data_IF_427602954967
#
_entry.id   IF_427602954967
#
_cell.length_a   1.000
_cell.length_b   1.000
_cell.length_c   1.000
_cell.angle_alpha   90.00
_cell.angle_beta   90.00
_cell.angle_gamma   90.00
#
_symmetry.space_group_name_H-M   'P 1'
#
loop_
_entity.id
_entity.type
_entity.pdbx_description
1 polymer ?
#
# COMPACT_ATOMS: atom_id res chain seq x y z
N UNK A 1 24.05 1.19 2.24
CA UNK A 1 22.77 0.71 1.05
C UNK A 1 21.51 -0.12 2.41
N UNK A 2 20.32 0.59 2.33
CA UNK A 2 19.53 0.11 3.25
C UNK A 2 18.70 -0.91 2.14
N UNK A 3 18.75 -2.30 2.37
CA UNK A 3 17.92 -3.15 1.87
C UNK A 3 16.79 -2.47 2.33
N UNK A 4 15.60 -2.95 1.04
CA UNK A 4 14.25 -2.37 1.20
C UNK A 4 14.09 -3.80 1.80
N UNK A 5 12.75 -3.79 3.03
CA UNK A 5 12.55 -4.40 4.11
C UNK A 5 11.29 -4.91 3.09
N UNK A 6 10.76 -6.31 2.54
CA UNK A 6 9.60 -6.42 2.70
C UNK A 6 8.66 -6.65 3.19
N UNK A 7 7.05 -7.00 2.91
CA UNK A 7 6.11 -6.96 3.88
C UNK A 7 6.01 -8.21 3.83
N UNK A 8 6.63 -9.04 3.39
CA UNK A 8 6.28 -10.76 4.07
C UNK A 8 7.42 -10.93 5.26
N UNK A 9 8.61 -9.75 5.68
CA UNK A 9 9.45 -10.18 6.66
C UNK A 9 8.81 -9.01 7.85
N UNK A 10 7.49 -8.59 7.77
CA UNK A 10 7.06 -7.42 8.63
C UNK A 10 6.37 -8.85 9.36
N UNK A 11 6.52 -9.15 10.62
CA UNK A 11 6.17 -10.45 11.75
C UNK A 11 5.15 -9.62 12.32
N UNK A 12 3.70 -9.59 12.91
CA UNK A 12 3.09 -9.45 13.64
C UNK A 12 3.37 -10.24 15.32
N UNK A 13 3.44 -9.29 16.06
CA UNK A 13 4.28 -9.89 17.42
C UNK A 13 3.32 -9.68 18.66
N UNK A 14 3.38 -10.44 19.64
CA UNK A 14 1.91 -10.15 20.57
C UNK A 14 1.48 -8.93 20.76
N UNK A 15 2.46 -7.81 20.66
CA UNK A 15 2.27 -6.25 21.35
C UNK A 15 1.71 -5.82 20.16
N UNK A 16 1.62 -6.33 18.73
CA UNK A 16 1.26 -6.00 17.26
C UNK A 16 1.85 -5.40 16.46
N UNK A 17 1.63 -4.86 15.40
CA UNK A 17 3.12 -4.55 14.42
C UNK A 17 3.63 -3.82 14.43
N UNK A 18 5.05 -4.17 14.03
CA UNK A 18 5.88 -3.24 14.78
C UNK A 18 6.63 -1.73 13.55
N UNK A 19 5.96 -0.86 14.24
CA UNK A 19 5.62 0.49 13.52
C UNK A 19 7.26 0.80 12.32
N UNK A 20 8.27 0.56 12.97
CA UNK A 20 9.67 0.90 12.29
C UNK A 20 9.82 -0.42 11.06
N UNK A 21 9.34 -1.43 11.69
CA UNK A 21 9.46 -2.34 10.11
C UNK A 21 8.25 -2.15 9.32
N UNK A 22 7.39 -1.78 9.35
CA UNK A 22 5.93 -1.27 8.71
C UNK A 22 6.96 -0.01 8.29
N UNK A 23 7.21 0.88 8.59
CA UNK A 23 7.67 2.25 7.70
C UNK A 23 8.45 1.41 6.76
N UNK A 24 9.77 1.02 7.40
CA UNK A 24 10.27 0.97 6.14
C UNK A 24 9.83 -0.18 4.85
N UNK A 25 9.06 -1.23 4.86
CA UNK A 25 8.68 -1.93 4.02
C UNK A 25 7.76 -0.73 3.33
N UNK A 26 6.88 -0.11 3.60
CA UNK A 26 6.60 1.22 3.24
C UNK A 26 7.01 1.97 2.47
N UNK A 27 8.26 2.35 2.84
CA UNK A 27 9.34 3.13 1.92
C UNK A 27 9.62 1.93 0.32
N UNK A 28 9.87 1.07 0.91
CA UNK A 28 10.06 -0.20 -0.17
C UNK A 28 8.98 0.14 -1.14
N UNK A 29 7.92 -0.06 -0.91
CA UNK A 29 6.20 0.04 -2.04
C UNK A 29 6.55 1.25 -2.59
N UNK A 30 6.52 2.49 -2.06
CA UNK A 30 7.00 3.63 -2.75
C UNK A 30 8.26 3.74 -4.05
N UNK A 31 9.21 2.80 -3.61
CA UNK A 31 10.00 2.27 -4.49
C UNK A 31 9.79 1.77 -6.02
N UNK A 32 8.90 0.83 -5.28
CA UNK A 32 8.11 -0.31 -6.83
C UNK A 32 7.12 1.10 -7.74
N UNK A 33 6.22 1.52 -6.45
CA UNK A 33 5.72 2.71 -7.64
C UNK A 33 6.29 3.58 -7.98
N UNK A 34 7.34 4.04 -8.08
CA UNK A 34 8.41 5.22 -8.69
C UNK A 34 8.60 4.39 -10.11
N UNK A 35 8.82 3.29 -9.77
CA UNK A 35 9.25 2.35 -11.01
C UNK A 35 8.18 1.90 -11.96
N UNK A 36 6.57 2.28 -12.11
CA UNK A 36 5.51 2.44 -12.73
C UNK A 36 5.54 3.77 -13.55
N UNK A 37 6.51 4.49 -12.85
CA UNK A 37 6.74 5.84 -13.53
C UNK A 37 5.25 7.40 -13.67
N UNK A 38 6.05 8.48 -13.78
CA UNK A 38 5.75 9.82 -13.20
C UNK A 38 4.28 10.05 -13.55
N UNK A 39 3.54 8.95 -14.19
CA UNK A 39 2.43 9.56 -14.86
C UNK A 39 0.91 9.80 -13.57
N UNK A 40 -0.02 10.02 -14.55
CA UNK A 40 -1.47 10.06 -13.46
C UNK A 40 -1.28 9.71 -11.86
N UNK A 41 -0.56 8.32 -11.62
CA UNK A 41 -0.75 8.15 -10.40
C UNK A 41 0.42 9.28 -9.23
N UNK A 42 0.38 10.46 -10.01
CA UNK A 42 1.32 11.44 -8.88
C UNK A 42 0.64 12.09 -7.92
N UNK A 43 -0.17 12.12 -7.59
CA UNK A 43 -1.40 12.42 -6.36
C UNK A 43 -1.01 10.98 -5.69
N UNK A 44 -1.50 9.97 -5.85
CA UNK A 44 -1.44 8.73 -4.98
C UNK A 44 -0.31 8.79 -4.56
N UNK A 45 0.55 9.00 -5.12
CA UNK A 45 1.98 8.96 -4.69
C UNK A 45 2.71 9.87 -3.60
N UNK A 46 2.19 11.05 -4.18
CA UNK A 46 2.14 11.96 -2.98
C UNK A 46 1.68 11.77 -1.72
N UNK A 47 0.14 11.43 -1.55
CA UNK A 47 -0.33 10.67 -0.84
C UNK A 47 0.65 9.77 0.60
N UNK A 48 0.71 8.57 -0.30
CA UNK A 48 1.33 7.59 0.46
C UNK A 48 2.58 7.84 1.22
N UNK A 49 3.90 9.02 -0.11
CA UNK A 49 4.40 9.83 0.94
C UNK A 49 4.61 11.00 1.48
N UNK A 50 3.49 11.46 1.88
CA UNK A 50 3.27 12.58 3.31
C UNK A 50 2.71 11.58 4.36
N UNK A 51 2.23 10.59 4.22
CA UNK A 51 1.65 10.07 5.17
C UNK A 51 2.43 9.23 6.11
N UNK A 52 3.52 8.66 4.99
CA UNK A 52 4.67 8.38 5.68
C UNK A 52 5.59 9.01 6.01
N UNK A 53 5.90 9.96 5.74
CA UNK A 53 6.51 11.12 6.13
C UNK A 53 5.97 11.48 7.55
N UNK A 54 4.76 11.75 7.60
CA UNK A 54 3.96 11.99 9.26
C UNK A 54 4.14 10.85 10.40
N UNK A 55 3.81 9.94 9.33
CA UNK A 55 4.34 8.26 10.68
C UNK A 55 6.06 8.18 10.92
N UNK A 56 6.69 8.18 9.86
CA UNK A 56 8.63 9.02 9.93
C UNK A 56 8.25 9.93 11.01
N UNK A 57 7.87 11.60 11.32
CA UNK A 57 7.83 12.24 11.98
C UNK A 57 7.74 11.90 13.48
N UNK A 58 6.81 11.26 13.30
CA UNK A 58 6.41 9.99 14.69
C UNK A 58 6.94 9.35 15.32
N UNK A 59 7.22 8.71 14.58
CA UNK A 59 8.79 7.60 15.19
C UNK A 59 9.69 8.48 15.79
N UNK A 60 9.91 8.84 14.85
CA UNK A 60 11.17 10.04 15.34
C UNK A 60 11.09 10.90 16.80
N UNK A 61 10.02 11.54 16.94
CA UNK A 61 9.98 12.16 18.46
C UNK A 61 9.20 11.41 19.29
N UNK A 62 8.50 9.87 19.21
CA UNK A 62 7.88 9.35 19.84
C UNK A 62 8.84 7.86 19.67
N UNK A 63 8.50 7.06 20.97
CA UNK A 63 8.75 6.12 21.02
C UNK A 63 7.27 4.64 20.96
N UNK A 64 7.02 4.57 19.36
CA UNK A 64 5.53 3.75 19.62
C UNK A 64 6.09 2.34 19.00
N UNK A 65 6.03 1.31 19.44
CA UNK A 65 6.77 0.32 19.25
C UNK A 65 5.76 -0.59 17.67
N UNK A 66 4.33 -0.01 17.99
CA UNK A 66 3.40 -0.56 16.92
C UNK A 66 2.67 0.00 16.62
N UNK A 67 1.91 -0.43 15.23
CA UNK A 67 1.20 0.81 14.51
C UNK A 67 0.02 1.14 15.77
N UNK A 68 -0.47 -0.02 16.47
CA UNK A 68 -1.24 0.06 17.31
C UNK A 68 -1.19 1.05 18.85
N UNK A 69 0.32 1.04 19.15
CA UNK A 69 0.63 2.51 20.41
C UNK A 69 -0.19 3.65 19.36
N UNK A 70 0.47 3.51 17.88
CA UNK A 70 0.56 5.04 17.06
C UNK A 70 -0.85 5.30 17.19
N UNK A 71 -2.00 4.35 16.81
CA UNK A 71 -3.10 4.63 16.96
C UNK A 71 -3.71 4.66 18.47
N UNK A 72 -3.29 4.68 19.51
CA UNK A 72 -3.76 4.60 20.55
C UNK A 72 -3.33 6.00 21.14
N UNK A 73 -2.49 6.72 20.45
CA UNK A 73 -1.61 8.03 20.79
C UNK A 73 -2.96 9.22 20.91
N UNK A 74 -2.59 10.40 21.53
CA UNK A 74 -3.41 11.61 21.19
C UNK A 74 -3.15 12.22 20.06
N UNK A 75 -2.42 11.94 18.74
CA UNK A 75 -1.69 12.85 17.73
C UNK A 75 -3.08 11.93 16.54
N UNK A 76 -4.15 13.13 16.87
CA UNK A 76 -4.67 13.14 15.10
C UNK A 76 -3.66 12.77 14.25
N UNK A 77 -2.90 13.64 13.79
CA UNK A 77 -1.76 13.67 12.56
C UNK A 77 -1.36 12.26 12.42
N UNK A 78 -1.14 11.71 13.38
CA UNK A 78 0.23 10.17 12.82
C UNK A 78 -0.92 9.47 12.95
N UNK A 79 -2.00 9.66 13.86
CA UNK A 79 -3.36 8.41 13.51
C UNK A 79 -4.00 8.46 12.26
N UNK A 80 -4.31 9.85 11.69
CA UNK A 80 -4.49 10.06 10.42
C UNK A 80 -3.64 9.19 9.21
N UNK A 81 -2.47 9.33 9.48
CA UNK A 81 -1.51 8.89 8.50
C UNK A 81 -1.28 7.44 8.52
N UNK A 82 -1.56 6.53 9.75
CA UNK A 82 -1.64 5.07 9.55
C UNK A 82 -2.86 4.69 9.43
N UNK A 83 -4.10 5.26 9.66
CA UNK A 83 -5.29 4.95 8.98
C UNK A 83 -5.20 4.86 7.12
N UNK A 84 -4.97 6.18 6.70
CA UNK A 84 -4.64 6.31 5.39
C UNK A 84 -3.60 5.52 4.90
N UNK A 85 -2.88 5.40 5.25
CA UNK A 85 -1.99 3.86 5.12
C UNK A 85 -2.51 3.04 4.98
N UNK A 86 -2.68 2.35 5.70
CA UNK A 86 -3.53 0.81 5.69
C UNK A 86 -4.63 1.34 5.10
N UNK A 87 -5.57 2.18 4.44
CA UNK A 87 -6.35 1.79 3.34
C UNK A 87 -5.90 1.70 2.51
N UNK A 88 -4.64 3.01 2.20
CA UNK A 88 -4.50 2.34 0.24
C UNK A 88 -3.80 1.56 0.30
N UNK A 89 -2.76 0.87 1.55
CA UNK A 89 -2.24 -0.18 1.29
C UNK A 89 -3.50 -2.09 1.10
N UNK A 90 -4.64 -1.55 1.78
CA UNK A 90 -5.38 -2.72 1.41
C UNK A 90 -6.00 -2.65 0.15
N UNK A 91 -6.26 -1.29 0.06
CA UNK A 91 -6.62 -1.40 -1.96
C UNK A 91 -5.48 -2.29 -2.57
N UNK A 92 -4.43 -1.42 -2.25
CA UNK A 92 -3.04 -2.15 -3.77
C UNK A 92 -3.03 -3.51 -3.38
N UNK A 93 -3.42 -4.21 -1.79
CA UNK A 93 -3.41 -5.61 -1.69
C UNK A 93 -4.30 -6.09 -2.41
N UNK A 94 -5.74 -5.31 -2.41
CA UNK A 94 -6.34 -6.43 -2.86
C UNK A 94 -6.38 -6.28 -4.64
N UNK A 95 -6.15 -5.42 -5.01
CA UNK A 95 -5.68 -5.38 -6.77
C UNK A 95 -4.77 -6.00 -7.05
N UNK A 96 -3.68 -6.51 -6.48
CA UNK A 96 -2.54 -7.29 -6.90
C UNK A 96 -3.24 -8.99 -6.74
N UNK A 97 -4.06 -8.34 -5.60
CA UNK A 97 -4.61 -10.05 -5.40
C UNK A 97 -5.25 -10.58 -6.51
N UNK A 98 -6.22 -9.80 -6.74
CA UNK A 98 -7.03 -10.17 -8.18
C UNK A 98 -6.16 -9.98 -8.86
N UNK A 99 -5.24 -9.39 -9.55
CA UNK A 99 -4.06 -9.52 -10.55
C UNK A 99 -3.58 -10.80 -10.80
N UNK A 100 -3.35 -11.23 -9.97
CA UNK A 100 -2.80 -12.95 -9.60
C UNK A 100 -3.73 -14.24 -9.62
N UNK A 101 -5.17 -13.41 -9.23
CA UNK A 101 -6.11 -15.02 -9.08
C UNK A 101 -7.16 -14.85 -10.19
N UNK A 102 -6.77 -13.91 -11.28
CA UNK A 102 -7.09 -13.55 -12.56
C UNK A 102 -6.19 -13.15 -13.78
N UNK A 103 -5.54 -13.94 -14.41
CA UNK A 103 -4.36 -13.59 -15.52
C UNK A 103 -5.02 -13.14 -16.50
N UNK A 104 -6.07 -13.58 -16.85
CA UNK A 104 -6.87 -13.15 -18.13
C UNK A 104 -7.69 -11.18 -17.84
N UNK A 105 -7.07 -10.53 -16.86
CA UNK A 105 -7.74 -9.33 -17.02
C UNK A 105 -6.34 -8.36 -16.44
N UNK A 106 -7.23 -7.47 -17.30
CA UNK A 106 -6.13 -6.45 -17.12
C UNK A 106 -5.26 -5.44 -16.07
N UNK A 107 -4.56 -4.87 -15.95
CA UNK A 107 -4.43 -3.92 -14.44
C UNK A 107 -5.18 -3.23 -14.06
N UNK A 108 -5.52 -2.25 -15.01
CA UNK A 108 -7.04 -1.38 -15.01
C UNK A 108 -8.14 -1.91 -13.90
N UNK A 109 -8.47 -3.10 -14.63
CA UNK A 109 -9.76 -3.64 -14.46
C UNK A 109 -9.55 -3.97 -12.92
N UNK A 110 -8.63 -4.76 -12.31
CA UNK A 110 -8.48 -5.43 -11.20
C UNK A 110 -8.43 -4.08 -10.03
N UNK A 111 -7.35 -3.04 -10.42
CA UNK A 111 -7.33 -2.06 -9.77
C UNK A 111 -8.53 -1.11 -9.47
N UNK A 112 -9.38 -1.03 -10.85
CA UNK A 112 -11.37 -0.78 -10.52
C UNK A 112 -11.82 -1.52 -9.24
N UNK A 113 -11.76 -2.86 -9.72
CA UNK A 113 -12.73 -3.78 -9.11
C UNK A 113 -12.20 -3.65 -7.58
N UNK A 114 -10.95 -3.49 -6.91
CA UNK A 114 -10.31 -3.12 -5.62
C UNK A 114 -10.72 -1.98 -5.06
N UNK A 115 -10.39 -0.80 -6.09
CA UNK A 115 -11.51 0.79 -5.29
C UNK A 115 -13.00 1.15 -5.19
N UNK A 116 -13.61 0.02 -5.82
CA UNK A 116 -14.97 -0.09 -5.94
C UNK A 116 -15.33 -1.14 -4.38
N UNK A 117 -14.28 -1.76 -4.35
CA UNK A 117 -14.65 -2.70 -2.61
C UNK A 117 -14.12 -1.60 -1.61
N UNK A 118 -13.12 -1.12 -1.35
CA UNK A 118 -12.31 -0.34 -0.62
C UNK A 118 -12.27 1.07 -0.26
N UNK A 119 -12.08 1.43 -1.52
CA UNK A 119 -12.00 3.26 -0.97
C UNK A 119 -12.88 3.99 -1.52
N UNK A 120 -13.62 3.27 -2.29
CA UNK A 120 -14.88 4.34 -3.17
C UNK A 120 -15.45 5.20 -2.07
N UNK A 121 -16.03 4.67 -1.35
CA UNK A 121 -17.36 4.78 -0.23
C UNK A 121 -16.49 5.61 1.16
N UNK A 122 -15.03 5.96 1.03
CA UNK A 122 -14.31 6.93 1.71
C UNK A 122 -14.09 8.30 0.91
N UNK A 123 -14.17 8.21 -0.80
CA UNK A 123 -14.00 9.59 -1.15
C UNK A 123 -15.00 10.01 -1.93
N UNK A 124 -15.25 11.18 -2.03
CA UNK A 124 -16.30 12.46 -2.73
C UNK A 124 -16.11 12.47 -3.90
N UNK A 125 -17.38 12.39 -5.10
CA UNK A 125 -17.52 13.01 -6.48
C UNK A 125 -16.34 13.22 -7.15
N UNK A 126 -15.98 14.11 -6.47
CA UNK A 126 -14.85 14.82 -7.43
C UNK A 126 -13.26 13.85 -7.26
N UNK A 127 -13.05 13.30 -5.72
CA UNK A 127 -11.66 13.01 -5.59
C UNK A 127 -12.07 10.76 -6.52
N UNK A 128 -13.57 10.87 -6.13
CA UNK A 128 -13.59 9.41 -7.42
C UNK A 128 -13.37 9.67 -8.79
N UNK A 129 -13.78 11.01 -9.23
CA UNK A 129 -13.76 11.49 -10.88
C UNK A 129 -11.98 10.73 -10.97
N UNK A 130 -11.14 12.09 -10.67
CA UNK A 130 -9.96 11.67 -10.55
C UNK A 130 -9.25 9.85 -10.13
N UNK A 131 -9.65 9.43 -9.44
CA UNK A 131 -9.09 8.04 -9.30
C UNK A 131 -9.69 7.15 -10.70
N UNK A 132 -11.03 7.69 -11.13
CA UNK A 132 -11.18 7.06 -12.14
C UNK A 132 -10.05 7.38 -13.47
N UNK A 133 -9.61 8.56 -13.54
CA UNK A 133 -9.02 8.61 -14.52
C UNK A 133 -7.73 7.80 -14.11
N UNK A 134 -6.85 8.27 -12.84
CA UNK A 134 -5.45 7.49 -12.45
C UNK A 134 -5.67 5.93 -13.16
N UNK A 135 -6.70 5.06 -12.63
CA UNK A 135 -7.00 3.88 -12.99
C UNK A 135 -6.86 3.52 -14.12
N UNK A 136 -7.43 4.16 -14.94
CA UNK A 136 -7.56 3.78 -16.48
C UNK A 136 -6.32 4.32 -17.10
N UNK A 137 -5.09 5.28 -16.51
CA UNK A 137 -3.82 5.29 -17.29
C UNK A 137 -2.65 4.57 -16.41
N UNK A 138 -3.39 3.35 -15.75
CA UNK A 138 -2.88 2.13 -15.00
C UNK A 138 -1.85 1.74 -16.65
N UNK A 139 -0.35 1.08 -16.21
CA UNK A 139 0.10 0.57 -17.45
C UNK A 139 -1.09 -0.72 -18.07
N UNK A 140 -0.37 -1.68 -19.16
CA UNK A 140 -1.35 -2.41 -19.40
C UNK A 140 -0.34 -3.72 -18.65
N UNK A 141 -1.07 -5.14 -17.90
CA UNK A 141 -0.74 -5.72 -17.42
C UNK A 141 1.25 -6.31 -17.40
N UNK A 142 1.46 -6.46 -19.05
CA UNK A 142 2.81 -6.54 -19.47
C UNK A 142 3.61 -5.98 -19.08
N UNK A 143 3.40 -4.29 -19.46
CA UNK A 143 4.00 -3.47 -19.19
C UNK A 143 4.57 -3.39 -17.47
N UNK A 144 3.35 -3.25 -17.01
CA UNK A 144 3.19 -3.80 -15.17
C UNK A 144 4.57 -4.63 -14.86
N UNK A 145 4.65 -5.56 -15.12
CA UNK A 145 5.50 -6.82 -14.32
C UNK A 145 6.60 -6.91 -15.26
N UNK A 146 7.22 -5.94 -16.50
CA UNK A 146 7.84 -5.76 -17.03
C UNK A 146 8.77 -4.54 -16.28
N UNK A 147 8.41 -3.28 -15.87
CA UNK A 147 8.64 -2.50 -14.67
C UNK A 147 9.32 -2.92 -13.51
N UNK A 148 8.35 -3.66 -12.85
CA UNK A 148 8.49 -4.15 -11.46
C UNK A 148 9.57 -5.06 -11.63
N UNK A 149 9.58 -6.08 -12.30
CA UNK A 149 10.75 -7.59 -12.62
C UNK A 149 12.17 -6.89 -12.84
N UNK A 150 12.48 -5.96 -13.70
CA UNK A 150 13.62 -5.22 -13.96
C UNK A 150 14.53 -6.14 -14.76
N UNK A 151 13.90 -6.65 -15.55
CA UNK A 151 14.36 -7.87 -16.46
C UNK A 151 14.09 -9.12 -15.93
N UNK A 152 13.22 -9.60 -15.00
CA UNK A 152 13.03 -10.99 -14.55
C UNK A 152 12.45 -11.47 -15.09
N UNK A 153 12.24 -12.92 -15.44
CA UNK A 153 11.04 -13.53 -15.76
C UNK A 153 9.54 -13.02 -15.14
N UNK A 154 8.36 -13.33 -15.92
CA UNK A 154 7.19 -12.50 -15.26
C UNK A 154 7.03 -13.63 -14.38
N UNK A 155 6.93 -14.57 -14.24
CA UNK A 155 7.01 -15.71 -12.99
C UNK A 155 7.50 -16.02 -12.18
N UNK A 156 8.73 -15.38 -12.15
CA UNK A 156 9.97 -15.26 -11.23
C UNK A 156 9.19 -14.02 -10.10
N UNK A 157 8.76 -12.97 -10.60
CA UNK A 157 7.82 -11.46 -10.54
C UNK A 157 6.80 -11.77 -9.57
N UNK A 158 6.06 -12.60 -10.34
CA UNK A 158 4.66 -13.03 -10.27
C UNK A 158 4.65 -13.63 -8.49
N UNK A 159 5.71 -14.71 -8.27
CA UNK A 159 5.80 -15.75 -7.14
C UNK A 159 6.11 -14.98 -5.96
N UNK A 160 7.36 -13.76 -6.24
CA UNK A 160 7.68 -12.40 -5.46
C UNK A 160 6.51 -12.07 -4.76
N UNK A 161 5.61 -11.44 -6.08
CA UNK A 161 5.20 -10.00 -5.32
C UNK A 161 3.76 -11.04 -4.88
N UNK A 162 3.90 -12.51 -4.87
CA UNK A 162 2.33 -13.19 -4.01
C UNK A 162 2.73 -13.22 -2.92
N UNK A 163 4.50 -13.66 -2.78
CA UNK A 163 5.07 -13.36 -1.32
C UNK A 163 4.65 -12.09 -0.55
N UNK A 164 4.82 -11.26 -1.26
CA UNK A 164 4.85 -10.02 -0.49
C UNK A 164 3.10 -9.56 -0.48
N UNK A 165 2.21 -9.76 -1.61
CA UNK A 165 0.74 -9.79 -1.49
C UNK A 165 0.29 -10.30 -0.04
N UNK A 166 0.60 -11.47 0.24
CA UNK A 166 0.44 -12.26 1.64
C UNK A 166 1.20 -11.55 2.54
N UNK A 167 2.05 -11.09 2.84
CA UNK A 167 2.90 -10.55 4.13
C UNK A 167 1.88 -8.95 4.46
N UNK A 168 1.67 -8.51 3.36
CA UNK A 168 0.79 -7.23 3.51
C UNK A 168 -0.55 -7.42 3.77
N UNK A 169 -1.32 -8.67 2.94
CA UNK A 169 -2.55 -9.24 3.41
C UNK A 169 -2.82 -9.09 5.15
N UNK A 170 -1.91 -10.14 5.64
CA UNK A 170 -1.88 -9.92 6.90
C UNK A 170 -1.83 -9.10 7.93
N UNK A 171 -0.70 -7.96 7.57
CA UNK A 171 -0.95 -6.55 7.78
C UNK A 171 -1.90 -5.65 8.25
N UNK A 172 -2.73 -5.63 7.12
CA UNK A 172 -3.99 -5.59 6.63
C UNK A 172 -5.11 -5.64 7.51
N UNK A 173 -5.32 -6.90 7.33
CA UNK A 173 -6.02 -7.35 8.10
C UNK A 173 -6.24 -7.56 9.29
N UNK A 174 -5.47 -7.91 9.58
CA UNK A 174 -5.29 -7.23 11.04
C UNK A 174 -5.48 -5.86 11.60
N UNK A 175 -4.67 -4.68 10.73
CA UNK A 175 -4.51 -3.48 11.60
C UNK A 175 -6.60 -3.32 10.99
N UNK A 176 -7.14 -3.67 9.81
CA UNK A 176 -8.48 -3.04 9.39
C UNK A 176 -9.43 -2.80 10.53
N UNK A 177 -9.75 -3.67 11.45
CA UNK A 177 -10.73 -3.52 12.45
C UNK A 177 -10.16 -2.25 13.71
N UNK A 178 -9.11 -2.40 13.42
CA UNK A 178 -8.45 -1.05 14.84
C UNK A 178 -8.43 0.13 14.17
N UNK A 179 -8.55 0.20 13.12
CA UNK A 179 -8.95 1.84 12.16
C UNK A 179 -9.95 2.68 13.04
N UNK A 180 -10.33 3.76 13.11
CA UNK A 180 -11.11 4.26 13.72
C UNK A 180 -12.27 4.95 12.90
N UNK A 181 -13.20 4.92 12.88
CA UNK A 181 -14.43 5.17 12.15
C UNK A 181 -14.02 6.69 11.69
N UNK A 182 -13.86 7.16 10.68
CA UNK A 182 -14.02 8.59 9.71
C UNK A 182 -14.43 7.90 8.60
#
# INVERSE_FOLDING_TARGET
MSSIKSFEEVAITAEGVPSVDFLAASEGMLQMFDRLGHGVFSFIQADIRSNIAGLRARLNAHHDPTLEAVLASSDDHAISCVVLLIRGFRYVCRALSILQQHPELELYVCFKRAYDQVLKQHHSAFIRTLVAVAIRAAPSRTEFYRRIGQGKEEEVVARAMGRWVAGLERIVTHMSPLLPYH
#
